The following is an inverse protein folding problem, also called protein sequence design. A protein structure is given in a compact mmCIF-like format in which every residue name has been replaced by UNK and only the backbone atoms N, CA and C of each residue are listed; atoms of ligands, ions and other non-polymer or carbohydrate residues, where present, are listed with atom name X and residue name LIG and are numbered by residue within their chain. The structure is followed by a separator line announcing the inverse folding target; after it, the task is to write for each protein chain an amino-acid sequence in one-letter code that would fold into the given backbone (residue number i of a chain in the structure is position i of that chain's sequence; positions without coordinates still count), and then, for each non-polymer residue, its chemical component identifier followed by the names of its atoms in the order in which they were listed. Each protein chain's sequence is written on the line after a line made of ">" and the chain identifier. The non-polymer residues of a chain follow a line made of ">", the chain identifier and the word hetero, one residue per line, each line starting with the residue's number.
data_IF_276854069471
#
_entry.id   IF_276854069471
#
_cell.length_a   1.000
_cell.length_b   1.000
_cell.length_c   1.000
_cell.angle_alpha   90.00
_cell.angle_beta   90.00
_cell.angle_gamma   90.00
#
_symmetry.space_group_name_H-M   'P 1'
#
loop_
_entity.id
_entity.type
_entity.pdbx_description
1 polymer ?
#
# COMPACT_ATOMS: atom_id res chain seq x y z
N UNK A 1 -4.39 26.25 -2.18
CA UNK A 1 -5.58 25.36 -0.94
C UNK A 1 -4.92 26.86 -0.44
N UNK A 2 -6.55 27.60 0.21
CA UNK A 2 -6.48 28.39 1.62
C UNK A 2 -5.10 27.70 2.55
N UNK A 3 -4.92 28.73 3.64
CA UNK A 3 -4.06 28.65 4.44
C UNK A 3 -4.70 28.04 6.17
N UNK A 4 -6.07 28.34 5.77
CA UNK A 4 -7.15 27.68 7.18
C UNK A 4 -7.27 26.16 6.52
N UNK A 5 -7.56 26.33 5.18
CA UNK A 5 -7.87 24.55 5.11
C UNK A 5 -6.72 23.70 5.15
N UNK A 6 -5.41 24.23 4.63
CA UNK A 6 -4.45 23.69 4.85
C UNK A 6 -3.68 23.34 6.86
N UNK A 7 -4.29 23.95 7.34
CA UNK A 7 -3.99 23.86 8.66
C UNK A 7 -5.16 23.18 9.36
N UNK A 8 -6.39 23.30 9.09
CA UNK A 8 -7.69 22.38 8.86
C UNK A 8 -6.62 20.92 8.48
N UNK A 9 -6.34 20.43 7.78
CA UNK A 9 -5.97 19.08 6.96
C UNK A 9 -4.50 18.75 7.65
N UNK A 10 -4.11 19.70 7.85
CA UNK A 10 -3.07 19.26 9.12
C UNK A 10 -3.25 18.81 10.28
N UNK A 11 -4.53 19.19 10.66
CA UNK A 11 -5.03 18.72 12.21
C UNK A 11 -5.64 17.64 12.38
N UNK A 12 -6.51 17.15 11.11
CA UNK A 12 -7.43 16.09 10.68
C UNK A 12 -6.01 15.00 10.43
N UNK A 13 -4.91 15.38 9.33
CA UNK A 13 -4.62 14.23 9.55
C UNK A 13 -3.48 13.80 10.50
N UNK A 14 -2.52 14.68 11.37
CA UNK A 14 -2.08 14.99 12.70
C UNK A 14 -2.89 14.22 13.80
N UNK A 15 -3.85 14.67 14.10
CA UNK A 15 -4.66 14.37 15.38
C UNK A 15 -5.34 12.76 14.61
N UNK A 16 -6.08 12.85 13.95
CA UNK A 16 -6.38 11.47 13.00
C UNK A 16 -5.32 10.07 13.45
N UNK A 17 -3.78 10.36 13.54
CA UNK A 17 -3.21 10.04 13.36
C UNK A 17 -2.89 9.42 14.49
N UNK A 18 -2.29 10.37 15.76
CA UNK A 18 -1.65 10.33 16.64
C UNK A 18 -2.23 10.11 18.34
N UNK A 19 -3.61 10.53 17.73
CA UNK A 19 -4.87 10.51 18.76
C UNK A 19 -6.09 9.04 18.77
N UNK A 20 -5.97 8.43 17.35
CA UNK A 20 -6.90 7.88 17.08
C UNK A 20 -6.60 6.68 16.41
N UNK A 21 -5.96 6.41 15.01
CA UNK A 21 -5.59 5.49 14.35
C UNK A 21 -4.22 4.66 15.32
N UNK A 22 -3.34 4.89 15.73
CA UNK A 22 -1.90 4.33 16.42
C UNK A 22 -2.47 3.94 17.52
N UNK A 23 -3.06 4.83 18.79
CA UNK A 23 -3.53 4.33 20.05
C UNK A 23 -4.74 2.81 19.78
N UNK A 24 -5.53 3.16 18.85
CA UNK A 24 -6.63 2.12 18.62
C UNK A 24 -5.62 0.40 18.09
N UNK A 25 -4.76 0.47 17.75
CA UNK A 25 -3.79 -0.51 17.04
C UNK A 25 -2.96 -1.30 17.92
N UNK A 26 -2.00 0.08 18.73
CA UNK A 26 -1.00 0.04 19.84
C UNK A 26 -2.56 -0.78 21.22
N UNK A 27 -3.88 -0.04 21.55
CA UNK A 27 -4.24 -1.09 22.47
C UNK A 27 -5.21 -2.18 22.12
N UNK A 28 -5.49 -2.23 20.60
CA UNK A 28 -6.53 -3.49 20.52
C UNK A 28 -5.44 -4.51 19.64
N UNK A 29 -4.89 -4.32 19.09
CA UNK A 29 -4.11 -5.30 18.14
C UNK A 29 -2.44 -5.68 18.46
N UNK A 30 -1.61 -4.84 19.35
CA UNK A 30 -0.50 -5.22 19.81
C UNK A 30 -0.86 -6.80 20.88
N UNK A 31 0.21 -8.15 20.39
CA UNK A 31 -0.24 -9.15 21.20
C UNK A 31 0.86 -9.34 22.39
N UNK A 32 0.56 -8.53 22.96
CA UNK A 32 1.91 -8.58 24.33
C UNK A 32 1.98 -10.03 24.63
N UNK A 33 1.49 -11.23 24.67
CA UNK A 33 2.05 -12.22 25.30
C UNK A 33 2.48 -12.77 24.21
N UNK A 34 2.51 -13.06 22.47
CA UNK A 34 2.56 -14.44 21.32
C UNK A 34 3.96 -12.84 20.95
N UNK A 35 3.36 -12.07 20.66
CA UNK A 35 4.33 -10.42 20.18
C UNK A 35 3.89 -10.41 18.68
N UNK A 36 3.74 -9.25 17.67
CA UNK A 36 2.90 -9.02 16.65
C UNK A 36 1.72 -8.69 16.95
N UNK A 37 1.58 -8.17 15.47
CA UNK A 37 -0.23 -8.06 15.60
C UNK A 37 -1.08 -8.82 15.06
N UNK A 38 -2.43 -8.44 15.70
CA UNK A 38 -3.16 -8.95 15.56
C UNK A 38 -4.18 -7.75 14.69
N UNK A 39 -4.87 -8.31 13.72
CA UNK A 39 -5.59 -7.67 12.90
C UNK A 39 -7.09 -7.86 12.91
N UNK A 40 -7.61 -9.19 13.32
CA UNK A 40 -8.93 -9.83 13.07
C UNK A 40 -9.78 -8.84 14.10
N UNK A 41 -10.15 -7.76 14.41
CA UNK A 41 -10.67 -6.69 15.55
C UNK A 41 -12.02 -6.45 14.86
N UNK A 42 -12.77 -6.78 15.55
CA UNK A 42 -14.30 -5.75 15.20
C UNK A 42 -14.52 -4.03 15.10
N UNK A 43 -15.34 -3.55 15.44
CA UNK A 43 -15.59 -2.35 15.26
C UNK A 43 -15.39 -1.23 16.82
N UNK A 44 -15.43 -2.21 17.78
CA UNK A 44 -15.13 -1.19 19.41
C UNK A 44 -13.21 -2.53 19.53
N UNK A 45 -12.78 -2.86 18.99
CA UNK A 45 -11.01 -3.58 18.98
C UNK A 45 -11.43 -5.04 19.76
N UNK A 46 -12.85 -5.31 20.07
CA UNK A 46 -12.75 -6.76 19.99
C UNK A 46 -11.99 -7.51 19.25
N UNK A 47 -11.22 -8.66 19.51
CA UNK A 47 -10.59 -9.88 18.68
C UNK A 47 -11.93 -10.62 18.28
N UNK A 48 -11.69 -11.18 16.77
CA UNK A 48 -12.37 -11.71 16.69
C UNK A 48 -12.11 -13.01 16.17
N UNK A 49 -10.48 -12.87 15.45
CA UNK A 49 -9.48 -13.83 14.60
C UNK A 49 -8.35 -13.64 15.33
N UNK A 50 -7.72 -14.67 15.47
CA UNK A 50 -6.03 -14.85 16.38
C UNK A 50 -4.85 -14.83 15.17
N UNK A 51 -5.22 -14.98 13.79
CA UNK A 51 -4.00 -15.66 13.16
C UNK A 51 -3.32 -14.64 12.46
N UNK A 52 -2.15 -14.54 12.42
CA UNK A 52 -1.07 -13.35 11.90
C UNK A 52 -0.94 -13.38 10.22
N UNK A 53 -1.47 -12.37 10.20
CA UNK A 53 -1.34 -12.14 8.66
C UNK A 53 -0.01 -11.45 8.63
N UNK A 54 1.44 -12.17 7.73
CA UNK A 54 2.41 -11.80 7.63
C UNK A 54 2.93 -10.47 7.06
N UNK A 55 1.75 -9.96 5.86
CA UNK A 55 1.93 -8.83 5.45
C UNK A 55 1.75 -7.63 6.82
N UNK A 56 0.79 -7.75 7.60
CA UNK A 56 0.28 -7.03 8.26
C UNK A 56 1.47 -7.05 9.95
N UNK A 57 1.98 -7.86 9.99
CA UNK A 57 3.41 -8.08 10.49
C UNK A 57 4.40 -6.97 10.27
N UNK A 58 4.94 -7.04 8.87
CA UNK A 58 5.53 -5.43 8.27
C UNK A 58 5.29 -4.36 8.20
N UNK A 59 3.79 -5.02 7.59
CA UNK A 59 3.38 -3.16 7.80
C UNK A 59 3.58 -2.58 8.72
N UNK A 60 2.85 -3.16 9.78
CA UNK A 60 2.82 -2.38 11.30
C UNK A 60 4.29 -2.02 11.89
N UNK A 61 5.19 -3.29 11.44
CA UNK A 61 6.20 -2.90 12.30
C UNK A 61 6.91 -1.59 11.57
N UNK A 62 6.59 -0.95 10.16
CA UNK A 62 6.90 0.13 9.66
C UNK A 62 6.19 1.32 9.92
N UNK A 63 4.66 0.82 10.16
CA UNK A 63 3.98 2.03 10.45
C UNK A 63 4.54 2.71 12.14
N UNK A 64 4.77 1.73 12.66
CA UNK A 64 4.73 2.26 14.14
C UNK A 64 6.43 2.66 14.04
N UNK A 65 7.30 2.02 13.56
CA UNK A 65 8.90 2.64 13.44
C UNK A 65 8.92 4.12 13.00
N UNK A 66 7.90 4.24 11.50
CA UNK A 66 8.27 5.56 10.92
C UNK A 66 7.59 6.63 11.93
N UNK A 67 6.38 5.87 12.47
CA UNK A 67 5.57 7.18 13.30
C UNK A 67 6.44 7.50 14.26
N UNK A 68 7.21 6.62 14.84
CA UNK A 68 8.41 7.02 16.45
C UNK A 68 9.35 8.06 16.01
N UNK A 69 9.89 7.93 14.28
CA UNK A 69 10.64 8.53 13.61
C UNK A 69 10.38 9.96 13.46
N UNK A 70 9.41 10.04 12.76
CA UNK A 70 9.10 11.58 11.87
C UNK A 70 8.02 12.48 12.45
N UNK A 71 7.07 11.15 13.74
CA UNK A 71 6.05 12.01 14.28
C UNK A 71 6.83 12.26 15.59
N UNK A 72 6.87 10.89 16.85
CA UNK A 72 6.89 11.41 18.22
C UNK A 72 7.87 10.29 19.08
N UNK A 73 8.83 10.18 19.60
CA UNK A 73 10.01 9.51 19.70
C UNK A 73 8.96 8.51 21.22
N UNK A 74 7.96 8.08 20.62
CA UNK A 74 7.14 7.08 21.74
C UNK A 74 7.52 5.43 22.16
N UNK A 75 8.06 5.28 23.35
CA UNK A 75 8.61 4.27 23.63
C UNK A 75 7.53 2.98 23.16
N UNK A 76 6.35 3.31 23.44
CA UNK A 76 5.01 2.35 23.01
C UNK A 76 5.24 1.81 21.94
N UNK A 77 4.95 2.67 20.89
CA UNK A 77 5.52 2.64 19.31
C UNK A 77 6.66 1.74 19.14
N UNK A 78 7.81 2.46 19.55
CA UNK A 78 9.11 1.42 19.19
C UNK A 78 8.98 0.10 19.71
N UNK A 79 8.70 -0.85 20.91
CA UNK A 79 8.26 -1.45 21.39
C UNK A 79 7.44 -2.67 20.22
N UNK A 80 6.10 -1.84 20.09
CA UNK A 80 5.17 -2.32 19.14
C UNK A 80 5.88 -2.69 17.78
N UNK A 81 6.40 -1.94 17.53
CA UNK A 81 7.54 -1.90 15.99
C UNK A 81 8.46 -3.09 15.91
N UNK A 82 9.38 -3.26 17.30
CA UNK A 82 10.24 -4.40 17.11
C UNK A 82 9.15 -5.89 17.66
N UNK A 83 8.20 -5.65 18.52
CA UNK A 83 7.52 -6.94 18.77
C UNK A 83 7.08 -7.39 17.37
N UNK A 84 6.58 -6.88 16.42
CA UNK A 84 6.03 -7.62 14.95
C UNK A 84 7.87 -7.68 14.21
N UNK A 85 8.82 -7.43 14.25
CA UNK A 85 9.77 -7.32 13.44
C UNK A 85 10.49 -9.04 14.14
N UNK A 86 10.34 -9.13 15.73
CA UNK A 86 10.62 -10.16 16.34
C UNK A 86 9.75 -11.51 16.15
N UNK A 87 8.64 -10.86 16.08
CA UNK A 87 7.67 -12.05 15.22
C UNK A 87 7.71 -12.34 13.88
N UNK A 88 8.15 -11.80 12.77
CA UNK A 88 8.51 -12.09 11.86
C UNK A 88 10.18 -13.19 11.53
N UNK A 89 10.95 -12.54 12.27
CA UNK A 89 12.46 -13.43 11.97
C UNK A 89 11.82 -14.83 13.12
N UNK A 90 11.41 -15.18 14.03
CA UNK A 90 10.85 -16.40 14.54
C UNK A 90 9.78 -17.20 13.81
N UNK A 91 8.71 -16.61 13.12
CA UNK A 91 7.86 -17.49 12.63
C UNK A 91 7.45 -17.13 10.98
N UNK A 92 8.09 -15.93 10.30
CA UNK A 92 7.52 -15.89 9.07
C UNK A 92 8.28 -16.39 7.81
N UNK A 93 9.45 -17.13 8.05
CA UNK A 93 10.31 -17.76 7.05
C UNK A 93 9.94 -18.85 7.18
N UNK A 94 10.09 -19.86 5.98
CA UNK A 94 9.41 -21.11 5.76
C UNK A 94 10.74 -21.88 4.38
N UNK A 95 10.44 -23.04 3.88
CA UNK A 95 11.72 -23.42 3.08
C UNK A 95 12.11 -22.56 2.00
N UNK A 96 13.75 -22.57 1.61
CA UNK A 96 14.09 -21.62 0.44
C UNK A 96 14.03 -20.11 1.19
N UNK A 97 13.67 -19.88 2.94
CA UNK A 97 13.64 -18.61 2.31
C UNK A 97 12.60 -17.67 2.43
N UNK A 98 11.35 -18.15 1.83
CA UNK A 98 9.88 -17.45 1.55
C UNK A 98 9.23 -17.78 2.75
N UNK A 99 8.67 -16.71 3.13
CA UNK A 99 7.63 -16.44 3.77
C UNK A 99 6.01 -16.82 3.89
N UNK A 100 5.63 -17.67 4.74
CA UNK A 100 4.65 -17.57 5.44
C UNK A 100 3.41 -16.62 4.83
N UNK A 101 1.96 -16.52 4.50
CA UNK A 101 1.05 -15.53 4.25
C UNK A 101 0.50 -15.36 5.77
N UNK A 102 -0.18 -16.70 5.67
CA UNK A 102 -0.69 -16.17 7.03
C UNK A 102 0.00 -17.41 8.32
N UNK A 103 -0.03 -17.44 9.75
CA UNK A 103 0.22 -17.75 10.59
C UNK A 103 -0.32 -18.29 11.77
N UNK A 104 -0.51 -18.87 13.25
CA UNK A 104 -1.16 -19.09 13.77
C UNK A 104 -0.75 -18.13 14.89
N UNK A 105 -1.86 -17.50 15.85
CA UNK A 105 -1.39 -16.52 16.78
C UNK A 105 0.46 -16.81 17.72
N UNK A 106 0.13 -18.34 17.75
CA UNK A 106 1.67 -18.35 18.29
C UNK A 106 2.72 -18.76 16.87
N UNK A 107 2.45 -18.63 15.82
CA UNK A 107 3.53 -18.73 14.74
C UNK A 107 3.78 -20.06 14.27
N UNK A 108 2.95 -20.66 14.60
CA UNK A 108 2.85 -22.18 14.07
C UNK A 108 2.26 -21.63 12.57
N UNK A 109 2.84 -22.23 11.09
CA UNK A 109 2.67 -21.95 10.14
C UNK A 109 1.05 -22.88 9.39
N UNK A 110 0.18 -21.72 8.49
CA UNK A 110 -1.10 -21.98 8.23
C UNK A 110 -1.01 -22.23 6.72
N UNK A 111 -0.50 -21.48 5.84
CA UNK A 111 -0.90 -20.63 4.72
C UNK A 111 0.26 -19.88 3.93
N UNK A 112 0.82 -20.77 2.45
CA UNK A 112 2.18 -20.03 2.37
C UNK A 112 1.53 -19.27 0.25
N UNK A 113 1.50 -18.42 0.00
CA UNK A 113 0.98 -18.04 -1.09
C UNK A 113 2.38 -18.18 -2.20
N UNK A 114 1.69 -18.28 -3.60
CA UNK A 114 2.47 -18.61 -4.61
C UNK A 114 3.96 -17.07 -4.44
N UNK A 115 3.03 -15.95 -5.14
CA UNK A 115 3.59 -14.65 -4.58
C UNK A 115 4.27 -14.57 -3.19
N UNK A 116 5.22 -13.92 -3.19
CA UNK A 116 6.17 -13.42 -2.34
C UNK A 116 5.99 -11.50 -1.56
N UNK A 117 4.46 -11.18 -1.94
CA UNK A 117 4.27 -10.30 -0.86
C UNK A 117 5.26 -9.91 0.47
N UNK A 118 4.55 -10.69 1.28
CA UNK A 118 4.92 -10.88 2.42
C UNK A 118 6.71 -10.67 2.81
N UNK A 119 7.63 -11.22 1.56
CA UNK A 119 8.91 -10.60 1.68
C UNK A 119 9.01 -9.29 1.34
N UNK A 120 8.66 -8.69 0.80
CA UNK A 120 8.44 -7.23 0.43
C UNK A 120 7.70 -6.33 1.46
N UNK A 121 6.87 -6.69 2.51
CA UNK A 121 6.14 -5.97 3.51
C UNK A 121 7.69 -6.32 4.78
N UNK A 122 8.15 -7.87 4.92
CA UNK A 122 9.11 -7.75 5.71
C UNK A 122 10.08 -6.89 5.52
N UNK A 123 10.76 -6.39 4.69
CA UNK A 123 11.83 -5.92 4.68
C UNK A 123 11.85 -4.37 4.53
N UNK A 124 10.52 -3.74 4.11
CA UNK A 124 10.61 -2.42 4.89
C UNK A 124 9.91 -2.26 6.46
N UNK A 125 9.74 -3.37 7.09
CA UNK A 125 9.18 -3.33 8.53
C UNK A 125 10.81 -3.30 8.98
N UNK A 126 11.76 -4.30 8.54
CA UNK A 126 12.68 -4.54 9.19
C UNK A 126 13.78 -3.28 8.81
N UNK A 127 13.86 -2.57 7.85
CA UNK A 127 14.17 -1.28 7.15
C UNK A 127 14.07 0.03 8.19
N UNK A 128 12.85 -0.57 8.36
CA UNK A 128 12.20 0.71 9.66
C UNK A 128 12.99 0.63 10.66
N UNK A 129 12.84 -0.66 11.52
CA UNK A 129 13.02 -0.66 12.52
C UNK A 129 14.37 -0.73 12.85
N UNK A 130 15.19 -0.61 11.94
CA UNK A 130 17.00 -0.49 12.15
C UNK A 130 17.25 0.87 12.08
N UNK A 131 16.03 1.29 12.13
CA UNK A 131 16.31 3.08 12.44
C UNK A 131 16.14 3.56 13.53
N UNK A 132 15.39 2.67 14.74
CA UNK A 132 15.22 2.78 15.62
C UNK A 132 15.76 2.45 17.12
N UNK A 133 16.66 1.57 16.85
CA UNK A 133 17.48 0.45 17.30
C UNK A 133 18.85 0.61 17.09
N UNK A 134 19.55 0.03 17.86
CA UNK A 134 21.48 -0.54 17.43
C UNK A 134 21.67 -1.87 17.14
N UNK A 135 20.38 -2.43 16.49
CA UNK A 135 20.50 -3.82 16.17
C UNK A 135 20.80 -4.02 14.77
N UNK A 136 22.01 -3.81 14.65
CA UNK A 136 22.51 -3.76 12.99
C UNK A 136 22.31 -4.79 12.14
N UNK A 137 21.62 -5.72 13.07
CA UNK A 137 20.95 -7.28 12.17
C UNK A 137 19.93 -7.27 11.49
N UNK A 138 18.88 -5.78 11.88
CA UNK A 138 17.81 -5.79 10.97
C UNK A 138 17.94 -5.18 9.47
N UNK A 139 18.93 -4.27 9.64
CA UNK A 139 19.44 -4.12 8.08
C UNK A 139 19.90 -5.39 6.73
N UNK A 140 20.21 -6.40 7.78
CA UNK A 140 20.83 -6.97 7.32
C UNK A 140 19.21 -8.32 6.46
N UNK A 141 18.43 -8.03 7.78
CA UNK A 141 17.11 -8.99 7.45
C UNK A 141 16.31 -8.30 6.46
N UNK A 142 16.62 -7.20 6.56
CA UNK A 142 15.86 -6.18 5.70
C UNK A 142 16.24 -6.80 4.15
N UNK A 143 17.60 -6.83 3.62
CA UNK A 143 18.41 -7.11 2.72
C UNK A 143 18.09 -8.06 2.19
N UNK A 144 18.16 -9.32 3.03
CA UNK A 144 17.65 -10.73 2.51
C UNK A 144 16.01 -11.12 2.25
N UNK A 145 15.21 -10.18 2.66
CA UNK A 145 14.05 -10.61 2.88
C UNK A 145 13.95 -9.39 1.52
N UNK A 146 14.60 -8.30 0.68
CA UNK A 146 14.35 -8.02 -0.60
C UNK A 146 15.09 -8.99 -1.47
N UNK A 147 16.32 -9.41 -1.12
CA UNK A 147 16.74 -10.46 -1.75
C UNK A 147 15.56 -11.56 -2.47
N UNK A 148 14.94 -12.17 -1.63
CA UNK A 148 14.01 -13.48 -1.83
C UNK A 148 13.17 -13.52 -2.75
N UNK A 149 12.79 -11.27 -2.18
CA UNK A 149 11.33 -11.20 -2.68
C UNK A 149 11.91 -11.00 -4.67
N UNK A 150 13.14 -10.16 -4.93
CA UNK A 150 13.70 -10.07 -6.34
C UNK A 150 13.66 -11.21 -7.25
N UNK A 151 14.32 -12.38 -6.55
CA UNK A 151 15.09 -13.43 -6.60
C UNK A 151 13.32 -14.52 -7.14
N UNK A 152 12.34 -14.49 -6.47
CA UNK A 152 11.19 -15.17 -6.80
C UNK A 152 10.36 -14.48 -7.55
N UNK A 153 10.66 -12.75 -7.40
CA UNK A 153 9.33 -12.12 -8.59
C UNK A 153 10.12 -12.32 -9.92
N UNK A 154 11.34 -11.79 -9.96
CA UNK A 154 12.00 -11.41 -11.17
C UNK A 154 12.93 -12.76 -11.92
N UNK A 155 13.54 -13.71 -11.13
CA UNK A 155 14.07 -14.58 -11.77
C UNK A 155 13.33 -15.68 -12.95
N UNK A 156 13.40 -15.85 -14.04
CA UNK A 156 12.75 -16.33 -14.48
C UNK A 156 12.61 -18.32 -14.42
N UNK A 157 11.55 -18.20 -14.27
CA UNK A 157 11.08 -20.03 -13.74
C UNK A 157 11.18 -20.45 -12.69
N UNK A 158 11.80 -19.23 -11.21
CA UNK A 158 11.92 -19.59 -9.80
C UNK A 158 9.80 -19.82 -9.67
N UNK A 159 9.02 -18.42 -10.07
CA UNK A 159 7.57 -18.06 -9.53
C UNK A 159 6.66 -18.86 -10.57
N UNK A 160 5.92 -20.47 -10.05
CA UNK A 160 4.96 -20.80 -10.84
C UNK A 160 3.95 -19.66 -11.58
N UNK A 161 3.83 -19.43 -12.66
CA UNK A 161 2.75 -18.51 -13.27
C UNK A 161 1.64 -19.03 -12.49
N UNK A 162 0.47 -17.70 -12.84
CA UNK A 162 -0.91 -17.88 -12.55
C UNK A 162 -1.58 -18.60 -13.11
N UNK A 163 -1.58 -18.47 -14.40
CA UNK A 163 -2.28 -19.03 -15.77
C UNK A 163 -1.22 -19.87 -16.30
N UNK A 164 -1.93 -20.78 -17.39
CA UNK A 164 -1.04 -21.92 -17.78
C UNK A 164 0.06 -20.75 -19.08
N UNK A 165 1.22 -20.74 -19.11
CA UNK A 165 2.00 -20.30 -19.81
C UNK A 165 1.78 -20.22 -21.42
N UNK A 166 1.53 -21.66 -21.62
CA UNK A 166 1.61 -22.11 -23.55
C UNK A 166 0.42 -21.63 -24.00
N UNK A 167 -1.00 -21.42 -22.97
CA UNK A 167 -2.54 -21.54 -23.29
C UNK A 167 -2.79 -20.04 -23.83
N UNK A 168 -2.31 -19.02 -22.39
CA UNK A 168 -2.77 -18.03 -22.06
C UNK A 168 -1.68 -17.11 -21.38
N UNK A 169 -0.63 -17.04 -21.85
CA UNK A 169 1.15 -16.10 -21.11
C UNK A 169 -0.14 -14.65 -20.63
N UNK A 170 0.45 -14.30 -19.24
CA UNK A 170 0.01 -12.81 -18.96
C UNK A 170 1.21 -12.52 -17.82
N UNK A 171 1.43 -11.51 -17.79
CA UNK A 171 2.26 -10.76 -16.54
C UNK A 171 1.19 -9.56 -15.44
N UNK A 172 1.46 -9.76 -14.39
CA UNK A 172 1.16 -9.17 -13.49
C UNK A 172 1.52 -7.31 -13.93
N UNK A 173 0.60 -6.41 -13.33
CA UNK A 173 1.53 -5.12 -12.68
C UNK A 173 1.77 -5.22 -11.10
N UNK A 174 1.28 -6.03 -10.32
CA UNK A 174 1.68 -6.02 -9.06
C UNK A 174 3.41 -6.15 -8.24
N UNK A 175 3.99 -6.88 -9.04
CA UNK A 175 5.02 -7.59 -8.60
C UNK A 175 6.07 -6.38 -8.90
N UNK A 176 5.85 -5.40 -10.13
CA UNK A 176 6.74 -4.52 -10.63
C UNK A 176 6.35 -3.06 -9.53
N UNK A 177 4.92 -2.81 -9.35
CA UNK A 177 4.40 -1.61 -8.17
C UNK A 177 4.89 -1.93 -7.02
N UNK A 178 5.20 -3.58 -6.42
CA UNK A 178 5.29 -3.30 -4.95
C UNK A 178 6.91 -3.53 -4.99
N UNK A 179 7.76 -4.01 -6.18
CA UNK A 179 9.32 -4.00 -6.04
C UNK A 179 9.64 -2.10 -6.00
N UNK A 180 9.26 -1.31 -6.91
CA UNK A 180 9.15 0.52 -6.68
C UNK A 180 8.62 0.72 -5.17
N UNK A 181 7.72 0.62 -4.90
CA UNK A 181 7.76 1.49 -3.21
C UNK A 181 8.89 0.46 -2.37
N UNK A 182 9.12 -0.90 -2.65
CA UNK A 182 10.05 -1.44 -1.74
C UNK A 182 11.37 -1.03 -1.87
N UNK A 183 11.91 -0.94 -2.98
CA UNK A 183 13.43 -0.17 -3.91
C UNK A 183 13.26 1.54 -3.04
N UNK A 184 12.03 1.92 -2.89
CA UNK A 184 12.29 3.83 -2.49
C UNK A 184 12.13 3.57 -0.91
N UNK A 185 11.49 2.73 0.06
CA UNK A 185 11.61 2.64 0.95
C UNK A 185 12.86 2.24 1.78
N UNK A 186 13.73 1.33 0.96
CA UNK A 186 14.71 0.63 1.40
C UNK A 186 16.07 1.58 0.88
N UNK A 187 16.05 2.38 -0.07
CA UNK A 187 16.76 3.56 -0.50
C UNK A 187 16.65 4.59 0.13
N UNK A 188 15.37 5.03 0.79
CA UNK A 188 15.67 6.25 2.07
C UNK A 188 15.49 5.38 3.25
N UNK A 189 15.77 4.62 3.53
CA UNK A 189 15.86 4.26 4.74
C UNK A 189 17.83 3.38 5.33
N UNK A 190 18.15 2.83 3.89
CA UNK A 190 19.43 1.76 4.40
C UNK A 190 20.10 2.62 2.96
N UNK A 191 20.00 3.29 2.25
CA UNK A 191 21.08 3.88 1.21
C UNK A 191 20.60 3.17 -0.23
N UNK A 192 21.25 3.58 -1.20
CA UNK A 192 21.29 3.17 -2.70
C UNK A 192 22.33 1.89 -2.79
N UNK A 193 21.53 0.25 -2.26
CA UNK A 193 22.44 -0.33 -2.06
C UNK A 193 22.36 -1.81 -3.97
N UNK A 194 23.09 -2.04 -3.81
CA UNK A 194 23.13 -3.50 -5.04
C UNK A 194 22.60 -4.63 -4.43
N UNK A 195 21.25 -4.79 -4.48
CA UNK A 195 20.87 -6.60 -4.15
C UNK A 195 20.13 -7.24 -5.57
N UNK A 196 20.27 -8.38 -5.76
CA UNK A 196 19.99 -9.08 -7.45
C UNK A 196 20.38 -8.57 -8.73
N UNK A 197 21.64 -7.75 -8.56
CA UNK A 197 21.94 -6.67 -9.90
C UNK A 197 21.64 -6.13 -10.39
N UNK A 198 21.62 -5.08 -9.14
CA UNK A 198 20.92 -3.70 -9.45
C UNK A 198 20.79 -3.15 -8.24
N UNK A 199 21.36 -1.57 -8.05
CA UNK A 199 20.99 -0.72 -7.01
C UNK A 199 19.07 -0.49 -7.10
N UNK A 200 18.75 -0.18 -5.84
CA UNK A 200 16.78 0.37 -5.67
C UNK A 200 16.90 1.21 -6.08
N UNK A 201 17.64 2.23 -7.02
CA UNK A 201 17.18 3.61 -7.90
C UNK A 201 17.36 2.81 -9.45
N UNK A 202 18.17 1.63 -9.66
CA UNK A 202 17.98 0.87 -10.95
C UNK A 202 16.88 0.03 -11.09
N UNK A 203 16.24 -0.78 -9.99
CA UNK A 203 15.58 -1.76 -9.87
C UNK A 203 13.65 -0.83 -9.76
N UNK A 204 13.86 0.78 -8.83
CA UNK A 204 12.81 1.70 -9.31
C UNK A 204 12.71 1.71 -11.04
N UNK A 205 14.07 2.39 -11.35
CA UNK A 205 13.71 2.74 -12.97
C UNK A 205 13.06 1.58 -13.98
N UNK A 206 13.21 0.19 -13.59
CA UNK A 206 12.69 -0.64 -14.26
C UNK A 206 11.47 -0.95 -14.34
N UNK A 207 10.76 -0.94 -12.83
CA UNK A 207 9.81 -0.74 -12.40
C UNK A 207 8.97 0.16 -13.25
N UNK A 208 9.30 1.13 -13.11
CA UNK A 208 8.67 2.80 -13.81
C UNK A 208 8.58 2.35 -15.44
N UNK A 209 9.77 1.77 -16.24
CA UNK A 209 9.76 1.96 -17.47
C UNK A 209 8.98 0.48 -17.99
N UNK A 210 8.82 -0.76 -16.93
CA UNK A 210 7.79 -1.46 -17.20
C UNK A 210 6.28 -1.36 -17.40
N UNK A 211 5.67 -0.43 -16.35
CA UNK A 211 4.72 0.21 -16.07
C UNK A 211 4.29 0.95 -17.56
N UNK A 212 5.34 2.07 -18.21
CA UNK A 212 5.17 3.03 -18.55
C UNK A 212 4.80 1.61 -20.28
N UNK A 213 5.83 1.06 -20.37
CA UNK A 213 5.40 0.66 -21.63
C UNK A 213 4.55 -0.80 -21.75
N UNK A 214 4.55 -1.23 -20.91
CA UNK A 214 3.50 -2.56 -21.19
C UNK A 214 2.23 -2.29 -20.11
N UNK A 215 2.34 -1.65 -19.28
CA UNK A 215 1.02 -1.58 -18.37
C UNK A 215 0.10 -0.43 -18.24
N UNK A 216 1.00 0.79 -18.83
CA UNK A 216 -0.37 1.85 -19.11
C UNK A 216 -0.18 1.70 -20.45
N UNK A 217 -2.05 2.17 -20.80
CA UNK A 217 -2.81 2.34 -22.00
C UNK A 217 -3.12 3.48 -22.48
N UNK A 218 -1.85 4.86 -22.78
CA UNK A 218 -2.36 6.03 -22.89
C UNK A 218 -4.35 6.45 -23.71
N UNK A 219 -3.87 5.70 -24.84
CA UNK A 219 -5.27 5.57 -25.93
C UNK A 219 -6.32 5.17 -25.02
N UNK A 220 -6.41 4.41 -24.04
CA UNK A 220 -6.91 3.66 -22.93
C UNK A 220 -7.56 4.50 -21.97
N UNK A 221 -6.63 5.62 -21.43
CA UNK A 221 -7.00 6.45 -20.01
C UNK A 221 -6.52 5.48 -18.95
N UNK A 222 -6.07 4.38 -19.22
CA UNK A 222 -5.83 2.95 -18.07
C UNK A 222 -4.42 2.37 -18.21
N UNK A 223 -4.18 2.26 -16.61
CA UNK A 223 -3.00 1.44 -16.22
C UNK A 223 -3.75 -0.63 -15.99
N UNK A 224 -3.27 -1.09 -17.01
CA UNK A 224 -3.91 -2.80 -16.80
C UNK A 224 -3.33 -3.20 -15.70
N UNK A 225 -4.07 -4.31 -14.99
CA UNK A 225 -3.58 -4.93 -13.83
C UNK A 225 -3.01 -6.34 -14.19
N UNK A 226 -3.03 -6.71 -15.95
CA UNK A 226 -3.04 -8.20 -16.14
C UNK A 226 -2.67 -7.50 -17.42
N UNK A 227 -1.25 -7.79 -18.43
CA UNK A 227 -1.45 -7.79 -19.90
C UNK A 227 -0.78 -9.17 -20.14
N UNK A 228 -0.71 -9.61 -21.58
CA UNK A 228 0.07 -10.28 -22.59
C UNK A 228 1.92 -10.07 -22.15
N UNK A 229 2.74 -10.90 -22.51
CA UNK A 229 4.21 -10.56 -22.33
C UNK A 229 4.59 -9.97 -23.11
N UNK A 230 4.09 -9.49 -24.01
CA UNK A 230 4.25 -8.04 -24.94
C UNK A 230 3.89 -6.75 -24.97
N UNK A 231 3.01 -6.10 -23.52
CA UNK A 231 2.31 -5.57 -23.65
C UNK A 231 0.70 -5.68 -24.13
N UNK A 232 0.52 -6.30 -24.59
CA UNK A 232 -0.60 -6.13 -25.23
C UNK A 232 -1.72 -6.51 -24.26
N UNK A 233 -3.23 -6.19 -25.02
CA UNK A 233 -4.11 -6.27 -24.27
C UNK A 233 -4.98 -7.77 -24.05
N UNK A 234 -5.23 -8.22 -23.15
CA UNK A 234 -5.52 -9.49 -23.21
C UNK A 234 -7.15 -9.08 -23.45
N UNK A 235 -7.97 -9.88 -24.29
CA UNK A 235 -9.05 -9.52 -24.44
C UNK A 235 -10.37 -11.02 -23.43
N UNK A 236 -9.94 -10.96 -22.06
CA UNK A 236 -10.05 -11.63 -21.09
C UNK A 236 -10.83 -11.02 -20.13
N UNK A 237 -11.59 -11.53 -19.01
CA UNK A 237 -12.16 -10.65 -17.82
C UNK A 237 -10.74 -10.19 -17.18
N UNK A 238 -9.89 -11.05 -16.62
CA UNK A 238 -8.13 -11.21 -16.05
C UNK A 238 -7.42 -9.98 -17.12
N UNK A 239 -7.87 -9.83 -17.79
CA UNK A 239 -7.10 -8.68 -18.76
C UNK A 239 -7.89 -7.47 -18.96
N UNK A 240 -8.87 -7.30 -19.26
CA UNK A 240 -9.79 -6.11 -19.32
C UNK A 240 -10.00 -5.56 -17.84
N UNK A 241 -10.25 -6.18 -16.55
CA UNK A 241 -10.08 -5.58 -14.93
C UNK A 241 -9.35 -4.70 -14.77
N UNK A 242 -9.85 -3.65 -14.42
CA UNK A 242 -9.11 -2.59 -13.62
C UNK A 242 -9.20 -2.64 -12.08
N UNK A 243 -8.50 -2.42 -11.69
CA UNK A 243 -7.88 -1.82 -10.17
C UNK A 243 -7.65 -0.24 -9.92
N UNK A 244 -9.27 0.68 -9.76
CA UNK A 244 -8.61 2.10 -10.01
C UNK A 244 -7.61 2.72 -8.71
N UNK A 245 -7.79 2.00 -7.09
CA UNK A 245 -7.24 2.40 -6.50
C UNK A 245 -5.83 1.67 -6.53
N UNK A 246 -5.75 0.47 -6.85
CA UNK A 246 -4.10 0.14 -7.26
C UNK A 246 -3.59 0.93 -8.32
N UNK A 247 -4.09 1.13 -9.52
CA UNK A 247 -3.26 1.98 -10.11
C UNK A 247 -3.49 3.60 -9.70
N UNK A 248 -4.09 4.24 -8.93
CA UNK A 248 -4.22 5.36 -8.05
C UNK A 248 -2.27 5.26 -7.52
N UNK A 249 -2.60 4.07 -6.57
CA UNK A 249 -1.47 3.80 -5.92
C UNK A 249 0.26 3.99 -6.81
N UNK A 250 -0.14 3.14 -7.67
CA UNK A 250 0.85 2.85 -8.87
C UNK A 250 1.32 4.44 -9.49
N UNK A 251 0.49 5.62 -9.50
CA UNK A 251 0.73 6.78 -9.60
C UNK A 251 1.44 7.40 -9.09
N UNK A 252 1.32 7.47 -7.55
CA UNK A 252 1.75 8.33 -6.66
C UNK A 252 2.79 7.78 -6.27
N UNK A 253 3.21 6.56 -6.42
CA UNK A 253 4.59 6.10 -6.78
C UNK A 253 5.53 6.78 -7.45
N UNK A 254 5.33 6.97 -8.53
CA UNK A 254 5.94 7.17 -9.40
C UNK A 254 5.77 9.00 -8.99
N UNK A 255 5.01 9.42 -9.09
CA UNK A 255 4.98 10.74 -8.54
C UNK A 255 5.88 11.00 -7.41
N UNK A 256 5.88 10.35 -6.10
CA UNK A 256 6.76 10.27 -4.98
C UNK A 256 8.28 10.39 -5.65
N UNK A 257 8.46 9.32 -6.55
CA UNK A 257 9.95 9.17 -7.05
C UNK A 257 10.29 10.72 -8.07
N UNK A 258 8.74 10.99 -8.87
CA UNK A 258 9.70 12.22 -9.42
C UNK A 258 9.65 13.27 -8.25
N UNK A 259 9.16 14.06 -7.22
CA UNK A 259 9.41 14.74 -6.51
C UNK A 259 11.07 14.66 -5.72
N UNK A 260 11.20 13.27 -5.37
CA UNK A 260 12.65 12.90 -5.12
C UNK A 260 13.62 13.16 -5.79
N UNK A 261 13.10 12.92 -6.99
CA UNK A 261 14.27 13.74 -8.75
C UNK A 261 14.32 15.21 -8.16
N UNK A 262 13.64 15.79 -7.74
CA UNK A 262 13.42 17.17 -7.72
C UNK A 262 12.28 17.77 -8.88
N UNK A 263 10.99 17.14 -9.00
CA UNK A 263 10.13 17.05 -9.91
C UNK A 263 10.24 16.82 -11.49
N UNK A 264 11.32 15.83 -11.55
CA UNK A 264 11.16 15.58 -12.70
C UNK A 264 9.97 14.96 -14.07
N UNK A 265 10.15 15.81 -14.85
CA UNK A 265 8.87 16.36 -15.44
C UNK A 265 8.56 15.09 -16.57
N UNK A 266 8.99 14.22 -16.60
CA UNK A 266 8.87 12.73 -17.31
C UNK A 266 8.17 12.10 -16.51
N UNK A 267 8.24 11.90 -15.01
CA UNK A 267 7.66 10.96 -13.87
C UNK A 267 6.07 11.95 -13.94
N UNK A 268 6.51 13.19 -13.15
CA UNK A 268 5.25 13.91 -12.76
C UNK A 268 4.24 13.60 -13.97
N UNK A 269 4.71 13.68 -15.34
CA UNK A 269 3.38 13.81 -16.73
C UNK A 269 3.15 11.87 -16.94
N UNK A 270 3.87 10.83 -16.32
CA UNK A 270 3.62 9.60 -16.34
C UNK A 270 2.41 9.57 -15.10
N UNK A 271 2.76 9.77 -14.19
CA UNK A 271 2.16 9.68 -12.84
C UNK A 271 0.59 10.56 -12.90
N UNK A 272 0.56 11.43 -13.54
CA UNK A 272 -0.69 12.17 -13.64
C UNK A 272 -1.38 12.08 -14.52
N UNK A 273 -0.83 11.40 -15.39
CA UNK A 273 -1.42 10.64 -16.76
C UNK A 273 -2.19 9.35 -16.38
N UNK A 274 -1.76 7.97 -15.47
CA UNK A 274 -1.90 7.52 -14.67
C UNK A 274 -3.27 7.94 -13.80
N UNK A 275 -3.07 8.62 -13.00
CA UNK A 275 -4.02 9.00 -11.90
C UNK A 275 -5.42 9.41 -12.66
N UNK A 276 -5.05 10.71 -14.04
CA UNK A 276 -6.08 11.04 -14.63
C UNK A 276 -7.22 10.04 -15.53
N UNK A 277 -6.60 9.22 -15.81
CA UNK A 277 -7.48 8.29 -16.78
C UNK A 277 -8.31 7.06 -15.66
N UNK A 278 -7.53 6.98 -14.47
CA UNK A 278 -8.08 6.33 -13.09
C UNK A 278 -8.73 6.70 -12.52
N UNK A 279 -8.83 8.06 -12.19
CA UNK A 279 -9.90 9.10 -11.46
C UNK A 279 -11.32 9.16 -12.53
N UNK A 280 -10.90 9.10 -14.26
CA UNK A 280 -12.16 9.38 -14.68
C UNK A 280 -12.65 7.56 -14.96
N UNK A 281 -11.91 6.51 -14.64
CA UNK A 281 -12.87 4.84 -14.94
C UNK A 281 -13.26 4.85 -13.49
N UNK A 282 -12.82 4.77 -12.37
CA UNK A 282 -12.92 4.97 -10.75
C UNK A 282 -13.98 5.25 -10.48
N UNK A 283 -13.98 6.74 -10.51
CA UNK A 283 -14.96 7.20 -9.76
C UNK A 283 -15.91 7.40 -10.01
N UNK A 284 -17.33 7.04 -9.02
CA UNK A 284 -18.30 7.00 -8.99
C UNK A 284 -19.12 8.04 -9.00
N UNK A 285 -19.89 8.26 -10.24
CA UNK A 285 -20.66 10.08 -10.16
C UNK A 285 -21.90 10.22 -9.73
N UNK A 286 -22.54 8.94 -9.37
CA UNK A 286 -23.45 8.33 -8.68
C UNK A 286 -23.65 9.01 -7.29
N UNK A 287 -22.40 8.03 -6.43
CA UNK A 287 -23.06 8.14 -5.60
C UNK A 287 -21.12 8.58 -4.68
N UNK A 288 -20.04 9.06 -5.15
CA UNK A 288 -19.14 9.55 -4.91
C UNK A 288 -18.21 7.77 -4.72
N UNK A 289 -17.16 8.11 -3.73
CA UNK A 289 -16.19 7.42 -3.73
C UNK A 289 -15.55 5.99 -5.13
N UNK A 290 -14.56 5.64 -4.82
CA UNK A 290 -13.55 4.80 -5.80
C UNK A 290 -14.44 3.49 -5.76
N UNK A 291 -15.01 2.87 -7.08
CA UNK A 291 -15.20 1.38 -7.58
C UNK A 291 -14.08 0.89 -7.19
N UNK A 292 -14.51 -0.24 -7.04
CA UNK A 292 -13.20 -1.37 -6.67
C UNK A 292 -12.62 -1.84 -7.61
N UNK A 293 -13.25 -2.49 -8.56
CA UNK A 293 -12.90 -3.11 -9.88
C UNK A 293 -13.82 -2.54 -11.35
N UNK A 294 -12.98 -2.16 -12.22
CA UNK A 294 -14.07 -1.81 -13.49
C UNK A 294 -13.85 -2.62 -14.76
N UNK A 295 -14.25 -2.74 -15.75
CA UNK A 295 -13.71 -2.99 -16.83
C UNK A 295 -13.25 -1.61 -18.17
N UNK A 296 -11.91 -2.49 -18.70
CA UNK A 296 -11.60 -0.71 -19.33
C UNK A 296 -12.03 -0.16 -20.56
N UNK A 297 -13.41 -1.64 -21.05
CA UNK A 297 -14.28 -1.33 -22.21
C UNK A 297 -16.03 -1.67 -22.02
N UNK A 298 -15.81 -0.87 -20.52
CA UNK A 298 -16.84 -0.65 -19.60
C UNK A 298 -17.85 -1.97 -19.70
N UNK A 299 -17.95 -3.24 -19.29
CA UNK A 299 -18.28 -4.27 -19.59
C UNK A 299 -18.29 -4.78 -18.19
N UNK A 300 -19.31 -5.81 -17.82
CA UNK A 300 -19.26 -6.67 -16.36
C UNK A 300 -18.00 -7.17 -16.53
N UNK A 301 -17.27 -6.74 -14.83
CA UNK A 301 -16.22 -7.55 -14.12
C UNK A 301 -16.88 -8.58 -13.67
N UNK A 302 -16.17 -9.77 -13.36
CA UNK A 302 -16.46 -11.34 -12.90
C UNK A 302 -16.64 -11.07 -10.92
N UNK A 303 -15.79 -10.57 -10.86
CA UNK A 303 -16.10 -9.94 -9.32
C UNK A 303 -17.18 -9.34 -8.77
N UNK A 304 -18.22 -10.16 -7.83
CA UNK A 304 -18.93 -9.55 -7.72
C UNK A 304 -19.09 -8.54 -6.44
N UNK A 305 -18.06 -7.95 -5.85
CA UNK A 305 -18.11 -7.02 -4.91
C UNK A 305 -17.34 -5.70 -5.48
N UNK A 306 -17.14 -5.83 -7.18
CA UNK A 306 -16.82 -4.93 -7.85
C UNK A 306 -17.15 -2.85 -8.18
N UNK A 307 -18.17 -3.30 -7.42
CA UNK A 307 -18.58 -1.63 -7.13
C UNK A 307 -18.42 -1.30 -5.71
N UNK A 308 -18.35 -2.16 -4.68
CA UNK A 308 -18.34 -2.00 -3.16
C UNK A 308 -17.17 -0.67 -2.89
N UNK A 309 -17.01 -0.47 -1.96
CA UNK A 309 -16.20 1.02 -1.82
C UNK A 309 -15.07 0.49 -0.55
N UNK A 310 -13.81 0.19 -0.96
CA UNK A 310 -12.76 -0.03 0.30
C UNK A 310 -12.02 0.52 0.37
N UNK A 311 -11.67 0.88 1.97
CA UNK A 311 -10.96 2.30 2.91
C UNK A 311 -9.99 2.34 1.99
N UNK A 312 -8.85 1.69 1.29
CA UNK A 312 -8.05 1.92 1.03
C UNK A 312 -7.20 2.22 -0.29
N UNK A 313 -8.44 1.88 -1.38
CA UNK A 313 -8.09 2.85 -2.68
C UNK A 313 -8.63 4.40 -2.21
N UNK A 314 -9.36 4.74 -1.34
CA UNK A 314 -9.66 6.37 -0.95
C UNK A 314 -8.04 6.92 -0.12
N UNK A 315 -7.96 6.51 0.58
CA UNK A 315 -6.16 6.41 1.28
C UNK A 315 -5.65 6.86 0.08
N UNK A 316 -5.09 6.03 -0.81
CA UNK A 316 -3.73 5.88 -1.71
C UNK A 316 -4.34 7.17 -2.99
N UNK A 317 -5.95 7.48 -2.98
CA UNK A 317 -6.21 8.42 -3.69
C UNK A 317 -6.23 10.01 -3.13
N UNK A 318 -6.81 9.85 -1.53
CA UNK A 318 -5.93 11.04 -0.77
C UNK A 318 -4.43 11.41 -1.25
N UNK A 319 -3.72 10.30 -0.95
CA UNK A 319 -2.21 10.49 -0.77
C UNK A 319 -1.84 11.17 -2.88
N UNK A 320 -2.39 10.22 -3.58
CA UNK A 320 -2.10 11.05 -4.84
C UNK A 320 -2.60 12.09 -5.56
N UNK A 321 -3.87 12.60 -5.22
CA UNK A 321 -4.36 14.11 -5.55
C UNK A 321 -3.43 15.15 -4.53
N UNK A 322 -3.15 15.16 -3.74
CA UNK A 322 -2.46 16.05 -2.76
C UNK A 322 -0.68 16.02 -3.54
N UNK A 323 -0.45 15.13 -3.63
CA UNK A 323 0.89 14.94 -4.32
C UNK A 323 1.13 15.70 -5.23
N UNK A 324 -0.04 15.30 -6.33
CA UNK A 324 0.38 15.66 -7.75
C UNK A 324 -0.15 17.31 -8.04
N UNK A 325 -1.14 17.74 -7.05
CA UNK A 325 -1.58 19.05 -6.35
C UNK A 325 -0.38 20.09 -6.02
N UNK A 326 0.33 19.39 -5.10
CA UNK A 326 1.77 19.86 -4.83
C UNK A 326 2.92 20.02 -6.19
N UNK A 327 2.62 19.19 -7.09
CA UNK A 327 4.19 18.95 -7.82
C UNK A 327 3.60 19.75 -9.21
N UNK A 328 2.06 19.96 -9.42
CA UNK A 328 1.65 20.16 -11.12
C UNK A 328 0.72 22.02 -10.31
N UNK A 329 0.49 22.03 -8.95
CA UNK A 329 -0.69 23.24 -8.81
C UNK A 329 -1.53 23.62 -9.35
N UNK A 330 -1.73 21.88 -10.32
CA UNK A 330 -2.89 22.20 -11.29
C UNK A 330 -4.08 21.96 -10.08
N UNK A 331 -4.92 22.87 -10.59
CA UNK A 331 -6.43 23.13 -9.54
C UNK A 331 -7.65 21.66 -9.64
N UNK A 332 -7.83 21.22 -10.70
CA UNK A 332 -8.45 19.49 -10.80
C UNK A 332 -7.91 19.08 -9.60
N UNK A 333 -6.83 18.62 -9.28
CA UNK A 333 -6.40 17.79 -8.07
C UNK A 333 -6.08 18.34 -7.19
N UNK A 334 -6.46 19.26 -6.32
CA UNK A 334 -6.97 19.82 -5.36
C UNK A 334 -8.61 19.68 -5.30
N UNK A 335 -9.16 19.69 -6.17
CA UNK A 335 -10.33 19.69 -6.19
C UNK A 335 -10.60 18.33 -6.20
N UNK A 336 -10.14 17.28 -6.56
CA UNK A 336 -10.30 16.03 -6.74
C UNK A 336 -9.73 15.50 -5.14
N UNK A 337 -8.92 16.29 -4.67
CA UNK A 337 -8.21 15.56 -3.08
C UNK A 337 -9.40 16.40 -2.33
N UNK A 338 -9.51 17.00 -2.18
CA UNK A 338 -11.12 17.63 -2.03
C UNK A 338 -12.46 16.62 -1.77
N UNK A 339 -12.53 16.21 -2.46
CA UNK A 339 -13.84 14.83 -3.21
C UNK A 339 -13.59 13.76 -2.54
N UNK A 340 -12.76 13.36 -2.40
CA UNK A 340 -12.22 11.88 -1.69
C UNK A 340 -11.71 12.21 -0.24
N UNK A 341 -11.39 13.10 -0.07
CA UNK A 341 -10.95 13.49 1.73
C UNK A 341 -12.32 13.28 2.36
N UNK A 342 -13.29 14.03 1.85
CA UNK A 342 -14.44 14.95 2.61
C UNK A 342 -15.23 13.73 2.34
N UNK A 343 -15.10 13.37 1.55
CA UNK A 343 -16.15 11.62 0.84
C UNK A 343 -15.87 10.52 1.61
N UNK A 344 -14.36 10.16 1.72
CA UNK A 344 -13.88 9.08 2.77
C UNK A 344 -13.83 9.19 4.25
N UNK A 345 -13.71 10.73 4.68
CA UNK A 345 -13.96 10.93 6.10
C UNK A 345 -15.35 11.13 6.71
N UNK A 346 -16.35 11.15 5.43
CA UNK A 346 -17.38 10.97 5.97
C UNK A 346 -18.03 9.36 6.07
N UNK A 347 -17.77 8.34 4.95
CA UNK A 347 -18.40 7.22 5.54
C UNK A 347 -17.65 6.26 5.77
N UNK A 348 -16.06 6.21 6.07
CA UNK A 348 -15.42 5.23 6.84
C UNK A 348 -15.10 5.33 7.92
N UNK A 349 -14.52 7.04 8.42
CA UNK A 349 -14.40 7.31 10.00
C UNK A 349 -15.37 6.77 11.10
N UNK A 350 -14.99 6.02 11.90
CA UNK A 350 -16.02 5.57 12.76
C UNK A 350 -15.37 6.20 14.39
N UNK A 351 -16.32 7.63 14.53
CA UNK A 351 -15.74 8.68 15.44
C UNK A 351 -16.28 8.02 16.81
N UNK A 352 -16.95 7.06 17.02
CA UNK A 352 -17.30 6.25 18.26
C UNK A 352 -16.18 5.41 19.00
N UNK A 353 -15.05 4.66 18.29
CA UNK A 353 -14.44 3.51 18.08
C UNK A 353 -13.12 3.94 17.98
N UNK A 354 -12.92 4.77 16.92
CA UNK A 354 -11.92 5.13 16.35
C UNK A 354 -11.82 4.21 15.35
N UNK A 355 -10.43 4.48 14.32
CA UNK A 355 -10.21 4.04 12.71
C UNK A 355 -10.93 4.29 11.96
N UNK A 356 -11.21 3.77 10.92
CA UNK A 356 -11.51 3.48 9.73
C UNK A 356 -13.08 1.71 9.38
N UNK A 357 -13.94 1.64 9.25
CA UNK A 357 -14.48 1.12 8.98
C UNK A 357 -13.61 0.41 7.50
N UNK A 358 -13.33 -0.41 6.90
CA UNK A 358 -12.97 -1.04 5.53
C UNK A 358 -13.93 -1.09 4.33
N UNK A 359 -15.26 -1.34 4.61
CA UNK A 359 -15.89 -2.36 3.45
C UNK A 359 -17.73 -1.50 3.65
N UNK A 360 -18.02 -0.93 2.65
CA UNK A 360 -18.91 -0.31 1.89
C UNK A 360 -19.49 -0.72 0.96
N UNK A 361 -20.83 -0.74 1.29
CA UNK A 361 -21.18 -0.71 -0.12
C UNK A 361 -20.98 -0.01 -1.21
N UNK A 362 -21.85 0.04 -2.67
CA UNK A 362 -22.12 1.27 -3.74
C UNK A 362 -22.22 2.84 -3.28
N UNK A 363 -23.20 2.48 -2.52
CA UNK A 363 -23.93 3.61 -1.61
C UNK A 363 -23.25 4.43 -0.51
N UNK A 364 -21.93 3.31 -0.40
CA UNK A 364 -21.34 4.01 0.94
C UNK A 364 -22.08 3.47 2.39
N UNK A 365 -22.57 2.92 2.20
CA UNK A 365 -23.07 2.21 3.79
C UNK A 365 -22.29 0.97 4.22
N UNK A 366 -22.05 1.01 5.28
CA UNK A 366 -21.17 -0.22 5.78
C UNK A 366 -21.59 -1.44 5.40
N UNK A 367 -20.93 -2.83 5.02
CA UNK A 367 -21.06 -3.93 4.77
C UNK A 367 -20.41 -4.66 6.26
N UNK A 368 -19.49 -3.99 6.75
CA UNK A 368 -19.33 -4.78 7.57
C UNK A 368 -18.81 -3.88 8.65
N UNK A 369 -18.27 -4.55 9.78
CA UNK A 369 -18.45 -4.07 11.61
C UNK A 369 -16.34 -3.94 11.57
N UNK A 370 -16.09 -4.64 10.80
CA UNK A 370 -14.26 -4.91 10.76
C UNK A 370 -13.78 -3.82 11.10
N UNK A 371 -12.82 -3.58 12.13
CA UNK A 371 -11.65 -2.99 11.91
C UNK A 371 -10.22 -3.43 10.93
N UNK A 372 -10.46 -4.44 11.47
CA UNK A 372 -9.01 -5.14 10.58
C UNK A 372 -9.44 -6.36 10.14
N UNK A 373 -8.44 -7.09 9.55
CA UNK A 373 -8.96 -8.61 9.11
C UNK A 373 -7.30 -9.10 8.32
N UNK A 374 -7.87 -10.47 7.54
CA UNK A 374 -6.71 -10.69 6.93
C UNK A 374 -6.10 -9.94 5.90
N UNK A 375 -6.50 -8.79 5.58
CA UNK A 375 -6.50 -7.68 4.58
C UNK A 375 -6.31 -6.18 5.00
N UNK A 376 -6.46 -5.89 5.87
CA UNK A 376 -7.08 -4.21 6.78
C UNK A 376 -6.12 -5.07 8.13
N UNK A 377 -5.54 -3.47 7.97
CA UNK A 377 -4.70 -3.48 9.49
C UNK A 377 -3.56 -2.06 9.72
N UNK A 378 -2.95 -1.99 9.84
CA UNK A 378 -2.19 -0.59 10.73
C UNK A 378 -1.30 -0.11 9.26
N UNK A 379 -1.51 0.20 8.50
CA UNK A 379 -0.70 0.64 7.08
C UNK A 379 -1.25 1.52 5.94
N UNK A 380 -2.05 1.16 5.75
CA UNK A 380 -2.63 2.64 4.34
C UNK A 380 -3.14 4.27 5.00
N UNK A 381 -4.26 3.52 5.97
CA UNK A 381 -4.74 4.83 6.89
C UNK A 381 -3.64 5.63 7.34
N UNK A 382 -3.11 5.26 8.54
CA UNK A 382 -1.71 5.68 9.12
C UNK A 382 -0.51 6.03 8.56
N UNK A 383 -0.26 5.19 7.22
CA UNK A 383 0.36 5.73 5.96
C UNK A 383 0.26 7.15 4.94
N UNK A 384 -1.12 6.74 5.25
CA UNK A 384 -1.95 8.24 4.41
C UNK A 384 -1.90 9.51 5.37
N UNK A 385 -2.16 9.57 6.31
CA UNK A 385 -2.28 10.65 7.54
C UNK A 385 -0.82 11.29 7.33
N UNK A 386 0.36 10.13 7.89
CA UNK A 386 1.64 10.73 8.02
C UNK A 386 2.14 11.02 7.16
N UNK A 387 1.87 10.93 5.62
CA UNK A 387 2.59 11.20 4.31
C UNK A 387 1.62 12.64 4.31
N UNK A 388 0.30 12.89 4.36
CA UNK A 388 -0.28 13.84 4.01
C UNK A 388 0.17 15.00 4.71
N UNK A 389 -0.02 14.81 6.24
CA UNK A 389 0.50 15.59 7.37
C UNK A 389 1.88 16.19 6.81
N UNK A 390 2.96 15.55 6.82
CA UNK A 390 4.23 16.06 6.28
C UNK A 390 4.50 16.43 5.17
N UNK A 391 3.61 16.16 4.01
CA UNK A 391 3.84 16.94 3.09
C UNK A 391 3.14 18.39 2.78
N UNK A 392 1.78 18.65 3.65
CA UNK A 392 1.09 19.86 4.08
C UNK A 392 2.45 20.68 5.16
N UNK A 393 3.04 19.87 5.97
CA UNK A 393 3.75 20.65 7.07
C UNK A 393 5.30 21.29 5.91
N UNK A 394 5.36 20.83 5.05
CA UNK A 394 6.62 20.93 3.97
C UNK A 394 6.07 22.14 3.15
N UNK A 395 4.85 22.71 3.01
CA UNK A 395 4.38 23.38 1.56
C UNK A 395 4.56 24.66 2.80
N UNK A 396 5.15 25.73 1.66
CA UNK A 396 5.19 27.34 2.28
C UNK A 396 4.08 27.94 2.24
#
# INVERSE_FOLDING_TARGET
>A
MTPARRDDLMTVYRDGLLHDVLPFWAKHGWDREKGGMLTGLDRDGTLIDDDKAVWFQGRAAWTFATAYRLAEPREEWREVALSCADFLRKHAYGPEGKMYFTLTRGGQPLRMRRYVFSESFAAIGFAACSKITDDETLATDAWRAWETYLHHSFTPGVMVPKTEPDTRPAKGLAPWMIAMATAQELRELLGDQEVGGATCTQWIDRAIAEIENDFFKPDLGALMEMVAPDGSLLDHFDGRQLNPGHAIEAAWFILHEAKHRGGEARLVKLGCSILDGMWKLGWDQEHGGILYNVDVRDLWVQEYWHHMKFWWPHNEAVIATLLAWDLTKAAKYLEWHTLVHDWSHEHFADPEHGEWLGYLDREGRPTSTLKGGTFKGPFHLPRMQMYCWKLLEGMS
#
